data_IF_456795199144
#
_entry.id   IF_456795199144
#
_cell.length_a   1.000
_cell.length_b   1.000
_cell.length_c   1.000
_cell.angle_alpha   90.00
_cell.angle_beta   90.00
_cell.angle_gamma   90.00
#
_symmetry.space_group_name_H-M   'P 1'
#
loop_
_entity.id
_entity.type
_entity.pdbx_description
1 polymer ?
#
# COMPACT_ATOMS: atom_id res chain seq x y z
N UNK A 1 -9.34 28.97 -58.47
CA UNK A 1 -10.12 28.63 -57.06
C UNK A 1 -10.27 27.41 -56.97
N UNK A 2 -10.07 26.00 -57.66
CA UNK A 2 -10.39 25.15 -57.43
C UNK A 2 -9.29 24.59 -56.28
N UNK A 3 -8.33 24.96 -56.58
CA UNK A 3 -6.86 24.33 -55.95
C UNK A 3 -6.98 24.98 -54.46
N UNK A 4 -7.41 26.26 -53.81
CA UNK A 4 -7.78 26.41 -52.98
C UNK A 4 -8.70 26.08 -51.70
N UNK A 5 -9.59 24.87 -51.78
CA UNK A 5 -10.37 24.26 -51.34
C UNK A 5 -9.95 22.93 -50.84
N UNK A 6 -9.04 22.54 -51.64
CA UNK A 6 -8.24 21.35 -50.86
C UNK A 6 -7.05 21.93 -49.35
N UNK A 7 -6.40 22.40 -49.39
CA UNK A 7 -5.68 22.91 -48.62
C UNK A 7 -6.77 23.06 -47.19
N UNK A 8 -8.20 23.83 -47.03
CA UNK A 8 -8.84 23.62 -45.99
C UNK A 8 -8.91 22.20 -45.53
N UNK A 9 -9.28 21.58 -46.03
CA UNK A 9 -9.83 19.93 -45.82
C UNK A 9 -8.61 18.73 -44.89
N UNK A 10 -7.24 19.52 -45.05
CA UNK A 10 -6.06 18.59 -44.74
C UNK A 10 -5.90 19.06 -43.00
N UNK A 11 -6.41 20.21 -43.09
CA UNK A 11 -6.29 20.89 -41.29
C UNK A 11 -6.91 20.55 -40.18
N UNK A 12 -8.08 19.57 -40.29
CA UNK A 12 -9.23 19.37 -39.58
C UNK A 12 -8.88 17.90 -38.81
N UNK A 13 -7.89 17.38 -39.10
CA UNK A 13 -7.61 15.81 -38.48
C UNK A 13 -6.68 16.11 -37.23
N UNK A 14 -6.31 17.21 -36.97
CA UNK A 14 -4.97 17.47 -35.64
C UNK A 14 -5.87 17.83 -34.58
N UNK A 15 -6.91 18.47 -34.15
CA UNK A 15 -7.84 18.76 -33.07
C UNK A 15 -8.30 17.82 -31.79
N UNK A 16 -8.61 16.50 -32.43
CA UNK A 16 -8.96 15.66 -31.36
C UNK A 16 -8.28 15.09 -30.59
N UNK A 17 -6.83 14.91 -30.77
CA UNK A 17 -6.52 14.16 -29.62
C UNK A 17 -5.57 14.91 -28.51
N UNK A 18 -5.27 16.35 -28.36
CA UNK A 18 -4.85 17.11 -27.38
C UNK A 18 -6.25 16.88 -26.18
N UNK A 19 -7.81 16.70 -26.25
CA UNK A 19 -8.90 16.87 -25.20
C UNK A 19 -9.03 16.04 -25.05
N UNK A 20 -8.63 14.26 -25.71
CA UNK A 20 -8.99 13.46 -24.84
C UNK A 20 -8.11 12.76 -23.52
N UNK A 21 -6.45 13.27 -24.20
CA UNK A 21 -5.75 12.93 -22.98
C UNK A 21 -5.84 14.09 -21.88
N UNK A 22 -6.43 15.66 -22.01
CA UNK A 22 -6.70 15.91 -20.86
C UNK A 22 -7.85 15.64 -20.23
N UNK A 23 -8.49 14.94 -20.78
CA UNK A 23 -10.06 14.22 -20.16
C UNK A 23 -9.68 13.20 -19.76
N UNK A 24 -9.24 12.50 -20.13
CA UNK A 24 -8.51 10.76 -19.20
C UNK A 24 -7.98 10.65 -17.93
N UNK A 25 -6.94 12.17 -18.05
CA UNK A 25 -5.73 11.95 -16.71
C UNK A 25 -6.89 12.71 -15.98
N UNK A 26 -7.66 13.90 -16.33
CA UNK A 26 -8.55 14.28 -15.09
C UNK A 26 -9.89 13.02 -14.76
N UNK A 27 -10.11 11.99 -15.69
CA UNK A 27 -11.15 10.56 -15.25
C UNK A 27 -10.36 10.14 -14.12
N UNK A 28 -9.30 10.16 -14.30
CA UNK A 28 -8.01 8.84 -13.85
C UNK A 28 -8.03 9.34 -12.46
N UNK A 29 -7.25 10.42 -12.07
CA UNK A 29 -7.75 11.44 -11.20
C UNK A 29 -8.80 11.43 -10.21
N UNK A 30 -10.02 11.53 -11.02
CA UNK A 30 -11.45 11.45 -10.06
C UNK A 30 -11.71 10.17 -9.52
N UNK A 31 -11.14 9.48 -10.25
CA UNK A 31 -11.45 7.52 -10.07
C UNK A 31 -10.48 7.46 -8.97
N UNK A 32 -9.43 7.77 -8.52
CA UNK A 32 -8.16 7.96 -7.17
C UNK A 32 -8.82 8.62 -6.46
N UNK A 33 -9.79 9.52 -6.14
CA UNK A 33 -10.26 10.27 -5.11
C UNK A 33 -11.74 9.38 -4.78
N UNK A 34 -12.02 8.82 -5.61
CA UNK A 34 -14.31 8.24 -5.76
C UNK A 34 -13.22 6.97 -4.80
N UNK A 35 -12.02 6.25 -5.06
CA UNK A 35 -11.59 4.56 -4.69
C UNK A 35 -10.89 5.02 -3.10
N UNK A 36 -10.83 6.40 -2.43
CA UNK A 36 -10.16 6.55 -1.19
C UNK A 36 -9.17 5.76 -1.22
N UNK A 37 -8.10 5.68 -2.43
CA UNK A 37 -6.87 5.12 -2.19
C UNK A 37 -5.72 5.42 -1.36
N UNK A 38 -5.90 7.16 -0.67
CA UNK A 38 -5.17 8.00 0.06
C UNK A 38 -6.01 7.41 1.35
N UNK A 39 -6.96 7.58 1.52
CA UNK A 39 -7.55 7.00 2.98
C UNK A 39 -7.09 5.40 3.37
N UNK A 40 -7.22 4.67 2.50
CA UNK A 40 -6.87 3.46 2.65
C UNK A 40 -5.17 2.81 2.80
N UNK A 41 -4.24 3.94 1.91
CA UNK A 41 -3.09 3.62 1.86
C UNK A 41 -2.92 4.53 3.66
N UNK A 42 -3.66 5.67 3.82
CA UNK A 42 -3.17 6.41 5.39
C UNK A 42 -3.53 5.44 5.91
N UNK A 43 -4.40 4.71 6.20
CA UNK A 43 -4.85 3.83 7.36
C UNK A 43 -3.78 2.34 7.37
N UNK A 44 -4.27 1.98 6.30
CA UNK A 44 -2.94 0.98 6.16
C UNK A 44 -0.96 0.93 6.33
N UNK A 45 -0.72 1.84 6.22
CA UNK A 45 0.36 2.39 6.58
C UNK A 45 0.41 3.27 7.97
N UNK A 46 0.53 3.17 8.79
CA UNK A 46 0.92 3.46 10.12
C UNK A 46 1.59 4.45 10.82
N UNK A 47 1.93 5.65 9.91
CA UNK A 47 2.26 6.96 9.94
C UNK A 47 1.41 7.73 10.87
N UNK A 48 0.38 7.45 11.23
CA UNK A 48 -0.85 8.42 12.12
C UNK A 48 -0.91 7.90 13.53
N UNK A 49 -0.48 6.37 13.77
CA UNK A 49 -0.49 5.53 14.80
C UNK A 49 1.38 5.36 15.50
N UNK A 50 2.03 5.33 14.79
CA UNK A 50 3.51 5.19 14.81
C UNK A 50 4.09 6.67 15.82
N UNK A 51 3.51 7.31 15.06
CA UNK A 51 3.73 8.86 16.05
C UNK A 51 3.40 9.19 17.61
N UNK A 52 2.30 8.17 17.67
CA UNK A 52 1.14 8.45 19.19
C UNK A 52 1.90 6.81 20.10
N UNK A 53 2.32 5.95 19.46
CA UNK A 53 2.33 4.55 20.34
C UNK A 53 4.02 4.05 19.76
N UNK A 54 4.79 4.47 19.12
CA UNK A 54 6.13 4.23 18.40
C UNK A 54 6.94 3.14 19.92
N UNK A 55 6.62 2.92 21.34
CA UNK A 55 7.11 2.21 21.85
C UNK A 55 6.44 1.19 21.61
N UNK A 56 5.37 1.19 21.64
CA UNK A 56 4.48 -0.28 21.71
C UNK A 56 4.99 -1.11 20.44
N UNK A 57 4.78 -0.41 18.94
CA UNK A 57 5.46 -0.61 18.01
C UNK A 57 6.51 -1.23 17.67
N UNK A 58 7.52 -1.19 18.18
CA UNK A 58 8.74 -1.17 18.29
C UNK A 58 9.17 -2.10 19.30
N UNK A 59 8.82 -2.33 20.39
CA UNK A 59 7.98 -3.86 21.68
C UNK A 59 8.05 -4.58 20.79
N UNK A 60 6.71 -4.54 19.94
CA UNK A 60 5.64 -5.92 19.16
C UNK A 60 6.66 -6.16 17.86
N UNK A 61 7.76 -5.46 17.51
CA UNK A 61 8.41 -5.70 16.01
C UNK A 61 9.74 -6.83 17.03
N UNK A 62 10.39 -6.19 18.15
CA UNK A 62 11.24 -7.08 19.18
C UNK A 62 10.71 -7.99 18.86
N UNK A 63 9.54 -8.46 19.57
CA UNK A 63 8.28 -9.97 19.71
C UNK A 63 8.50 -10.21 18.65
N UNK A 64 8.50 -9.93 17.53
CA UNK A 64 8.18 -10.72 16.48
C UNK A 64 9.77 -11.27 15.96
N UNK A 65 10.75 -9.98 15.86
CA UNK A 65 11.91 -10.78 15.22
C UNK A 65 12.95 -9.94 15.89
N UNK A 66 13.36 -10.63 17.48
CA UNK A 66 14.46 -10.29 18.08
C UNK A 66 16.03 -9.98 17.33
N UNK A 67 16.16 -11.02 16.66
CA UNK A 67 17.74 -10.91 15.82
C UNK A 67 17.94 -10.22 15.11
N UNK A 68 16.64 -8.92 14.71
CA UNK A 68 17.08 -7.55 13.83
C UNK A 68 17.53 -6.56 14.72
N UNK A 69 17.72 -6.93 16.12
CA UNK A 69 18.28 -5.65 17.21
C UNK A 69 19.71 -6.23 17.78
N UNK A 70 20.30 -7.03 17.23
CA UNK A 70 21.58 -7.54 17.68
C UNK A 70 21.75 -7.57 18.72
N UNK A 71 20.47 -8.44 19.58
CA UNK A 71 20.85 -8.27 21.19
C UNK A 71 20.61 -7.50 21.92
N UNK A 72 20.13 -5.83 21.52
CA UNK A 72 19.48 -4.71 22.17
C UNK A 72 17.91 -5.40 22.69
N UNK A 73 17.71 -5.45 23.91
CA UNK A 73 15.91 -6.30 24.16
C UNK A 73 15.90 -4.81 24.88
N UNK A 74 14.32 -4.69 25.34
CA UNK A 74 13.47 -3.25 26.10
C UNK A 74 14.03 -3.37 27.19
N UNK A 75 14.82 -3.83 27.79
CA UNK A 75 15.64 -3.97 28.88
C UNK A 75 17.03 -3.38 28.88
N UNK A 76 17.27 -3.17 27.63
CA UNK A 76 18.63 -2.80 27.90
C UNK A 76 18.40 -1.32 28.15
N UNK A 77 19.40 -0.19 28.36
CA UNK A 77 19.76 0.92 28.87
C UNK A 77 20.00 1.29 27.66
N UNK A 78 20.27 1.17 26.32
CA UNK A 78 20.28 1.51 24.81
C UNK A 78 18.84 1.31 24.21
N UNK A 79 17.83 1.01 24.60
CA UNK A 79 16.46 1.19 23.82
C UNK A 79 15.81 2.55 24.11
N UNK A 80 15.92 3.40 24.70
CA UNK A 80 15.22 4.31 24.25
C UNK A 80 16.09 5.27 23.04
N UNK A 81 16.77 4.95 22.63
CA UNK A 81 17.78 5.34 21.41
C UNK A 81 17.81 4.41 20.27
N UNK A 82 17.41 2.92 20.52
CA UNK A 82 16.38 2.36 19.88
C UNK A 82 14.88 3.01 19.27
N UNK A 83 14.38 3.65 20.44
CA UNK A 83 12.84 4.17 19.97
C UNK A 83 12.86 5.52 18.98
N UNK A 84 14.03 6.07 19.75
CA UNK A 84 14.19 7.42 19.12
C UNK A 84 14.87 6.81 17.37
N UNK A 85 15.69 6.27 17.02
CA UNK A 85 15.67 5.93 15.55
C UNK A 85 14.56 5.06 14.83
N UNK A 86 13.93 4.03 15.96
CA UNK A 86 12.40 4.29 15.05
C UNK A 86 11.55 5.22 14.61
N UNK A 87 11.12 6.40 15.40
CA UNK A 87 10.50 7.17 15.79
C UNK A 87 10.82 7.91 14.30
N UNK A 88 11.90 8.21 14.27
CA UNK A 88 12.66 8.84 12.92
C UNK A 88 12.59 8.51 12.02
N UNK A 89 12.79 7.08 11.66
CA UNK A 89 12.66 6.16 10.45
C UNK A 89 11.35 6.91 10.20
N UNK A 90 9.87 6.38 10.83
CA UNK A 90 9.14 6.47 10.68
C UNK A 90 8.36 7.69 10.16
N UNK A 91 9.32 8.81 10.83
CA UNK A 91 9.08 10.19 10.42
C UNK A 91 9.41 10.64 9.11
N UNK A 92 10.47 9.89 8.66
CA UNK A 92 10.88 10.11 6.73
C UNK A 92 10.49 9.56 5.77
N UNK A 93 9.45 7.95 6.72
CA UNK A 93 8.87 7.29 5.84
C UNK A 93 7.46 7.91 5.74
N UNK A 94 7.15 8.11 6.32
CA UNK A 94 5.72 8.81 6.64
C UNK A 94 5.23 10.43 5.86
N UNK A 95 6.91 10.86 5.66
CA UNK A 95 7.01 12.59 5.36
C UNK A 95 7.34 11.85 3.76
N UNK A 96 7.66 11.01 3.42
CA UNK A 96 8.37 11.02 1.71
C UNK A 96 7.41 11.14 0.64
N UNK A 97 7.84 11.00 0.15
CA UNK A 97 7.37 11.89 -1.31
C UNK A 97 6.65 10.53 -1.92
N UNK A 98 7.14 9.29 -1.86
CA UNK A 98 7.30 8.22 -2.09
C UNK A 98 4.90 7.83 -1.86
N UNK A 99 5.02 8.04 -0.44
CA UNK A 99 3.49 8.24 -0.17
C UNK A 99 2.61 9.20 -0.71
N UNK A 100 3.12 10.35 -0.86
CA UNK A 100 2.14 11.55 -1.83
C UNK A 100 2.31 11.19 -3.08
N UNK A 101 2.83 10.59 -3.70
CA UNK A 101 3.13 10.09 -4.80
C UNK A 101 2.38 8.59 -5.53
N UNK A 102 1.65 8.26 -4.58
CA UNK A 102 0.90 6.80 -4.33
C UNK A 102 -0.35 7.31 -5.39
N UNK A 103 -1.26 7.98 -5.38
CA UNK A 103 -2.10 8.62 -5.72
C UNK A 103 -1.71 9.20 -7.56
N UNK A 104 -0.56 9.43 -7.83
CA UNK A 104 -0.21 9.82 -8.89
C UNK A 104 0.06 8.47 -9.64
N UNK A 105 0.72 7.34 -9.25
CA UNK A 105 0.68 6.27 -9.64
C UNK A 105 -0.18 5.45 -10.11
N UNK A 106 -1.31 5.40 -9.20
CA UNK A 106 -2.70 5.16 -9.60
C UNK A 106 -3.79 5.83 -10.53
N UNK A 107 -3.43 7.10 -10.73
CA UNK A 107 -4.17 8.15 -11.46
C UNK A 107 -3.00 7.39 -13.31
N UNK A 108 -1.79 7.48 -12.96
CA UNK A 108 -1.51 6.97 -14.31
C UNK A 108 -1.75 5.87 -14.45
N UNK A 109 -1.80 4.87 -13.86
CA UNK A 109 -2.23 3.53 -14.36
C UNK A 109 -3.76 3.56 -14.57
N UNK A 110 -4.90 4.40 -13.89
CA UNK A 110 -5.96 4.39 -14.64
C UNK A 110 -6.20 5.06 -15.82
N UNK A 111 -5.28 5.86 -16.18
CA UNK A 111 -5.02 6.31 -17.53
C UNK A 111 -5.05 5.88 -18.63
N UNK A 112 -4.60 4.59 -18.27
CA UNK A 112 -4.52 3.55 -19.83
C UNK A 112 -5.93 2.77 -19.79
N UNK A 113 -6.85 3.27 -18.98
CA UNK A 113 -8.00 2.08 -18.87
C UNK A 113 -8.96 3.33 -21.08
N UNK A 114 -9.44 2.66 -21.63
CA UNK A 114 -10.57 3.54 -22.02
C UNK A 114 -11.45 4.74 -21.74
N UNK A 115 -11.66 5.46 -22.38
CA UNK A 115 -12.30 6.52 -22.11
C UNK A 115 -13.55 6.65 -21.34
N UNK A 116 -14.23 5.43 -22.40
CA UNK A 116 -15.28 4.41 -22.62
C UNK A 116 -15.37 4.17 -20.88
N UNK A 117 -14.51 3.75 -20.44
CA UNK A 117 -14.25 2.60 -19.38
C UNK A 117 -14.08 3.79 -18.18
N UNK A 118 -13.15 4.76 -18.03
CA UNK A 118 -12.86 5.12 -17.22
C UNK A 118 -14.15 6.29 -16.81
N UNK A 119 -15.20 6.60 -17.82
CA UNK A 119 -16.47 7.49 -17.46
C UNK A 119 -17.71 5.93 -16.65
N UNK A 120 -17.31 4.99 -17.34
CA UNK A 120 -18.29 3.83 -16.81
C UNK A 120 -17.50 4.15 -15.06
N UNK A 121 -16.22 3.70 -14.90
CA UNK A 121 -16.22 3.32 -13.77
C UNK A 121 -16.33 4.70 -12.70
N UNK A 122 -15.91 5.62 -13.08
CA UNK A 122 -16.11 7.35 -12.56
C UNK A 122 -17.75 7.14 -11.89
N UNK A 123 -18.53 6.79 -13.18
CA UNK A 123 -19.89 7.14 -12.86
C UNK A 123 -20.36 5.81 -11.91
N UNK A 124 -19.96 5.27 -11.84
CA UNK A 124 -20.23 3.98 -10.80
C UNK A 124 -19.82 4.31 -9.49
N UNK A 125 -18.48 4.37 -9.31
CA UNK A 125 -17.54 4.95 -7.53
C UNK A 125 -18.39 6.18 -7.46
N UNK A 126 -19.05 6.84 -7.56
CA UNK A 126 -19.79 8.04 -7.58
C UNK A 126 -21.29 7.23 -7.18
N UNK A 127 -21.84 6.22 -7.51
CA UNK A 127 -23.14 5.85 -7.02
C UNK A 127 -23.26 5.55 -5.30
N UNK A 128 -24.39 5.63 -4.78
CA UNK A 128 -24.52 5.24 -3.52
C UNK A 128 -24.20 4.05 -3.07
N UNK A 129 -24.35 2.77 -4.22
CA UNK A 129 -24.27 1.55 -3.83
C UNK A 129 -22.80 1.33 -4.03
N UNK A 130 -21.86 1.89 -5.09
CA UNK A 130 -20.30 1.81 -5.13
C UNK A 130 -19.97 2.17 -3.28
N UNK A 131 -20.41 3.47 -2.71
CA UNK A 131 -19.96 3.89 -1.48
C UNK A 131 -20.82 3.21 -0.09
N UNK A 132 -21.42 2.56 -0.53
CA UNK A 132 -22.15 1.16 0.30
C UNK A 132 -21.15 0.27 0.50
N UNK A 133 -20.94 -0.32 -0.47
CA UNK A 133 -20.06 -1.56 -1.34
C UNK A 133 -18.38 -1.41 -0.50
N UNK A 134 -17.95 -0.06 -0.89
CA UNK A 134 -16.72 0.80 0.05
C UNK A 134 -16.66 0.09 0.95
N UNK A 135 -17.57 0.95 1.88
CA UNK A 135 -17.86 1.08 3.18
C UNK A 135 -17.74 -0.17 3.59
N UNK A 136 -18.14 -1.24 2.88
CA UNK A 136 -18.63 -2.61 3.62
C UNK A 136 -17.21 -3.02 3.52
N UNK A 137 -16.53 -3.16 2.48
CA UNK A 137 -15.24 -3.27 2.62
C UNK A 137 -14.06 -3.45 3.51
N UNK A 138 -14.31 -1.80 3.57
CA UNK A 138 -13.33 -1.02 4.76
C UNK A 138 -13.95 -2.10 6.07
N UNK A 139 -14.91 -1.71 6.48
CA UNK A 139 -15.43 -2.83 7.71
C UNK A 139 -15.01 -4.23 7.76
N UNK A 140 -15.10 -4.88 6.69
CA UNK A 140 -14.86 -6.29 6.51
C UNK A 140 -13.36 -6.09 6.50
N UNK A 141 -12.78 -5.29 6.16
CA UNK A 141 -11.40 -5.51 5.77
C UNK A 141 -10.31 -5.32 7.11
N UNK A 142 -10.98 -4.79 7.90
CA UNK A 142 -10.79 -4.27 9.85
C UNK A 142 -10.66 -5.30 10.49
N UNK A 143 -12.15 -5.94 10.46
CA UNK A 143 -12.13 -7.37 10.89
C UNK A 143 -11.13 -8.40 10.82
N UNK A 144 -10.87 -8.92 9.33
CA UNK A 144 -9.87 -9.65 8.75
C UNK A 144 -8.67 -9.02 9.22
N UNK A 145 -8.39 -8.06 9.98
CA UNK A 145 -7.06 -7.15 9.61
C UNK A 145 -7.23 -7.88 12.08
N UNK A 146 -8.42 -7.95 11.97
CA UNK A 146 -8.26 -8.05 13.93
C UNK A 146 -8.58 -9.80 14.01
N UNK A 147 -8.50 -10.46 12.97
CA UNK A 147 -8.76 -11.85 12.92
C UNK A 147 -6.85 -12.20 13.12
N UNK A 148 -6.81 -11.63 11.67
CA UNK A 148 -5.08 -12.13 11.24
C UNK A 148 -4.03 -12.18 12.51
N UNK A 149 -4.66 -10.66 12.94
CA UNK A 149 -4.01 -10.28 14.31
C UNK A 149 -4.17 -11.52 15.33
N UNK A 150 -5.05 -11.82 15.87
CA UNK A 150 -5.36 -13.18 17.09
C UNK A 150 -4.49 -14.57 16.44
N UNK A 151 -4.88 -14.71 14.95
CA UNK A 151 -4.22 -15.77 14.58
C UNK A 151 -2.81 -15.59 14.62
N UNK A 152 -2.30 -14.80 14.30
CA UNK A 152 -0.84 -14.57 14.32
C UNK A 152 -0.10 -14.57 15.71
N UNK A 153 -0.79 -14.45 16.86
CA UNK A 153 -0.56 -14.25 17.94
C UNK A 153 -0.99 -15.24 18.65
N UNK A 154 -2.06 -16.36 18.07
CA UNK A 154 -2.24 -17.58 18.64
C UNK A 154 -0.85 -18.08 19.27
N UNK A 155 -1.42 -19.08 20.65
CA UNK A 155 -0.35 -20.21 20.99
C UNK A 155 0.07 -21.16 20.05
N UNK A 156 -1.43 -21.92 19.60
CA UNK A 156 -1.31 -22.64 18.30
C UNK A 156 -0.12 -22.53 16.87
N UNK A 157 -0.61 -21.11 16.67
CA UNK A 157 1.04 -20.44 15.46
C UNK A 157 2.02 -20.82 16.10
N UNK A 158 2.27 -20.17 17.54
CA UNK A 158 3.35 -19.81 18.15
C UNK A 158 3.92 -21.54 18.44
N UNK A 159 3.13 -22.29 18.48
CA UNK A 159 3.47 -23.81 18.42
C UNK A 159 4.25 -24.43 17.26
N UNK A 160 3.27 -24.23 16.36
CA UNK A 160 3.62 -24.32 15.08
C UNK A 160 4.87 -23.65 14.62
N UNK A 161 5.40 -22.35 14.90
CA UNK A 161 6.53 -21.85 14.27
C UNK A 161 7.70 -22.37 15.08
N UNK A 162 7.82 -22.76 16.16
CA UNK A 162 8.78 -23.39 16.67
C UNK A 162 8.83 -24.83 16.32
N UNK A 163 8.55 -25.97 15.94
CA UNK A 163 8.04 -26.97 15.73
C UNK A 163 9.10 -27.09 14.57
N UNK A 164 8.63 -26.02 13.11
CA UNK A 164 8.94 -25.78 11.84
C UNK A 164 10.38 -25.55 12.43
N UNK A 165 10.57 -24.91 13.02
CA UNK A 165 12.01 -23.70 13.39
C UNK A 165 13.25 -24.79 13.93
N UNK A 166 12.69 -25.81 14.48
CA UNK A 166 13.06 -27.15 15.20
C UNK A 166 13.55 -27.89 13.98
N UNK A 167 12.77 -28.28 13.32
CA UNK A 167 12.63 -29.66 12.39
C UNK A 167 14.00 -29.02 11.11
N UNK A 168 13.95 -27.58 10.87
CA UNK A 168 14.69 -26.70 10.11
C UNK A 168 16.02 -27.11 10.92
N UNK A 169 16.08 -26.88 11.98
CA UNK A 169 17.47 -26.71 12.82
C UNK A 169 18.38 -27.79 12.24
N UNK A 170 17.34 -29.48 12.79
CA UNK A 170 17.77 -30.40 12.46
C UNK A 170 18.38 -30.72 11.11
N UNK A 171 17.42 -30.50 10.12
CA UNK A 171 17.85 -30.88 8.77
C UNK A 171 18.88 -29.96 8.46
N UNK A 172 19.13 -28.50 8.49
CA UNK A 172 20.45 -27.59 8.56
C UNK A 172 21.44 -28.44 9.04
N UNK A 173 21.39 -29.21 10.28
CA UNK A 173 22.55 -29.62 11.23
C UNK A 173 22.96 -31.50 9.90
N UNK A 174 22.26 -32.16 9.76
CA UNK A 174 22.33 -33.28 9.04
C UNK A 174 22.60 -32.93 7.30
N UNK A 175 22.32 -31.66 7.36
CA UNK A 175 23.34 -31.54 5.83
C UNK A 175 24.40 -30.71 6.18
N UNK A 176 24.62 -30.38 6.94
CA UNK A 176 25.77 -30.07 7.52
C UNK A 176 27.02 -31.02 7.68
N UNK A 177 26.76 -32.47 8.36
CA UNK A 177 27.48 -33.44 8.37
C UNK A 177 27.15 -34.86 7.60
N UNK A 178 26.15 -34.41 6.39
CA UNK A 178 26.35 -35.20 5.21
C UNK A 178 25.91 -34.63 3.60
N UNK A 179 26.67 -33.61 3.77
CA UNK A 179 26.12 -32.91 2.35
C UNK A 179 25.74 -33.37 1.30
N UNK A 180 24.68 -33.79 0.51
CA UNK A 180 24.84 -34.74 -0.64
C UNK A 180 23.95 -33.67 -1.78
#
# INVERSE_FOLDING_TARGET
MRHLVVLLLIMYCTAVSADDTDERGALARRLVELTEVKERNLEENQCTKVSADSSKAIVALYVRNPANFNGISPQSAYWPEVEAIYRDFYSVVCTSSLFSNLEGLHAKAYATMSLADLRAAVAFYSSPAAREMALAAKNHLAEANAINNRVSSSEELTRARASFTDAMRHLAKKYKTDPR
#
